data_IF_942471204432
#
_entry.id   IF_942471204432
#
_cell.length_a   1.000
_cell.length_b   1.000
_cell.length_c   1.000
_cell.angle_alpha   90.00
_cell.angle_beta   90.00
_cell.angle_gamma   90.00
#
_symmetry.space_group_name_H-M   'P 1'
#
loop_
_entity.id
_entity.type
_entity.pdbx_description
1 polymer ?
#
# COMPACT_ATOMS: atom_id res chain seq x y z
N UNK A 1 6.32 -9.86 -12.21
CA UNK A 1 4.80 -9.52 -11.75
C UNK A 1 5.41 -9.05 -10.26
N UNK A 2 5.25 -8.00 -10.13
CA UNK A 2 5.40 -7.12 -9.07
C UNK A 2 4.57 -7.95 -7.84
N UNK A 3 4.44 -7.63 -6.16
CA UNK A 3 4.18 -8.12 -4.98
C UNK A 3 3.15 -6.89 -5.02
N UNK A 4 3.25 -5.69 -5.55
CA UNK A 4 2.36 -4.59 -5.40
C UNK A 4 1.42 -4.86 -6.59
N UNK A 5 1.00 -5.23 -7.67
CA UNK A 5 0.07 -5.41 -9.18
C UNK A 5 -0.64 -6.34 -8.02
N UNK A 6 -0.04 -8.00 -7.17
CA UNK A 6 -1.12 -9.08 -6.26
C UNK A 6 -1.71 -7.68 -5.46
N UNK A 7 -1.45 -6.54 -4.42
CA UNK A 7 -1.75 -6.11 -3.72
C UNK A 7 -2.97 -5.53 -4.08
N UNK A 8 -2.91 -4.76 -5.32
CA UNK A 8 -3.73 -3.65 -5.96
C UNK A 8 -4.90 -4.83 -6.54
N UNK A 9 -4.67 -5.64 -6.93
CA UNK A 9 -5.73 -6.87 -7.84
C UNK A 9 -6.88 -7.42 -6.70
N UNK A 10 -6.26 -7.52 -5.24
CA UNK A 10 -6.91 -7.94 -4.36
C UNK A 10 -7.97 -6.97 -3.66
N UNK A 11 -6.93 -5.54 -3.37
CA UNK A 11 -7.65 -4.82 -2.80
C UNK A 11 -8.94 -3.88 -3.63
N UNK A 12 -8.63 -4.13 -5.26
CA UNK A 12 -9.52 -3.56 -6.24
C UNK A 12 -10.92 -5.01 -5.90
N UNK A 13 -10.76 -6.31 -5.88
CA UNK A 13 -11.72 -7.24 -6.46
C UNK A 13 -12.54 -6.03 -4.69
N UNK A 14 -14.10 -6.66 -4.90
CA UNK A 14 -15.29 -5.62 -4.27
C UNK A 14 -15.70 -7.03 -3.31
N UNK A 15 -15.35 -8.11 -3.65
CA UNK A 15 -15.53 -10.07 -3.31
C UNK A 15 -14.91 -9.96 -2.08
N UNK A 16 -13.44 -9.26 -1.79
CA UNK A 16 -12.96 -9.79 -0.77
C UNK A 16 -13.43 -8.68 0.35
N UNK A 17 -13.56 -10.04 1.34
CA UNK A 17 -14.29 -9.34 2.43
C UNK A 17 -13.16 -8.94 3.67
N UNK A 18 -12.00 -9.40 3.87
CA UNK A 18 -11.24 -8.61 4.70
C UNK A 18 -10.07 -8.27 4.40
N UNK A 19 -10.80 -6.87 3.47
CA UNK A 19 -9.82 -6.19 2.97
C UNK A 19 -9.11 -5.41 4.12
N UNK A 20 -9.62 -5.01 5.08
CA UNK A 20 -9.00 -4.53 6.44
C UNK A 20 -7.53 -5.69 6.61
N UNK A 21 -7.47 -6.70 6.83
CA UNK A 21 -6.77 -7.57 7.20
C UNK A 21 -5.45 -7.64 6.51
N UNK A 22 -5.93 -7.70 5.01
CA UNK A 22 -5.19 -7.52 3.71
C UNK A 22 -4.76 -5.91 3.79
N UNK A 23 -4.66 -5.23 3.93
CA UNK A 23 -4.53 -3.65 4.45
C UNK A 23 -3.44 -3.63 5.07
N UNK A 24 -3.57 -4.57 6.33
CA UNK A 24 -2.55 -4.52 7.37
C UNK A 24 -1.38 -4.79 6.83
N UNK A 25 -1.40 -7.08 6.21
CA UNK A 25 -1.01 -7.17 5.63
C UNK A 25 0.17 -6.51 4.71
N UNK A 26 -0.03 -6.00 3.58
CA UNK A 26 0.61 -5.29 2.68
C UNK A 26 1.24 -3.95 3.34
N UNK A 27 0.75 -3.23 4.70
CA UNK A 27 1.45 -2.52 4.87
C UNK A 27 2.47 -2.49 5.94
N UNK A 28 2.55 -3.54 6.51
CA UNK A 28 3.42 -4.37 6.81
C UNK A 28 4.74 -4.85 5.71
N UNK A 29 4.60 -5.84 4.93
CA UNK A 29 5.20 -5.92 3.45
C UNK A 29 5.53 -4.19 3.07
N UNK A 30 5.02 -3.33 2.49
CA UNK A 30 5.65 -2.05 2.01
C UNK A 30 6.33 -1.34 2.96
N UNK A 31 6.16 -1.59 4.84
CA UNK A 31 6.98 -0.52 5.72
C UNK A 31 8.23 -1.30 5.16
N UNK A 32 8.75 -3.06 5.22
CA UNK A 32 9.78 -3.36 5.00
C UNK A 32 10.33 -3.40 3.67
N UNK A 33 9.44 -2.96 2.30
CA UNK A 33 10.01 -2.99 1.18
C UNK A 33 10.42 -1.62 1.22
N UNK A 34 9.49 -0.37 1.57
CA UNK A 34 9.68 1.10 1.17
C UNK A 34 11.29 1.68 2.38
N UNK A 35 11.32 0.46 3.22
CA UNK A 35 12.68 0.88 3.80
C UNK A 35 14.08 0.54 2.82
N UNK A 36 13.84 -0.41 1.88
CA UNK A 36 15.00 -0.88 1.01
C UNK A 36 15.15 -0.52 -0.17
N UNK A 37 13.90 0.87 -0.50
CA UNK A 37 13.55 1.12 -1.74
C UNK A 37 13.50 2.70 -1.56
N UNK A 38 13.73 3.68 -0.87
CA UNK A 38 13.50 5.10 -0.64
C UNK A 38 12.59 5.35 -0.88
N UNK A 39 11.17 4.65 -0.95
CA UNK A 39 9.81 5.02 -0.66
C UNK A 39 9.64 5.73 0.40
N UNK A 40 10.18 7.20 1.02
CA UNK A 40 9.62 7.67 2.37
C UNK A 40 8.19 7.80 2.11
N UNK A 41 7.36 8.46 1.30
CA UNK A 41 6.00 8.72 0.94
C UNK A 41 5.60 7.41 1.41
N UNK A 42 5.84 6.25 1.34
CA UNK A 42 4.78 4.85 0.65
C UNK A 42 4.98 4.20 2.33
N UNK A 43 6.37 4.55 2.50
CA UNK A 43 6.79 3.71 4.41
C UNK A 43 5.55 4.86 5.44
N UNK A 44 5.22 5.98 4.80
CA UNK A 44 4.77 6.92 5.88
C UNK A 44 3.14 6.49 6.27
N UNK A 45 2.81 6.26 5.08
CA UNK A 45 1.59 6.09 4.71
C UNK A 45 1.64 4.47 5.22
N UNK A 46 1.81 3.41 5.22
CA UNK A 46 1.89 2.02 5.64
C UNK A 46 1.87 2.27 7.12
N UNK A 47 2.64 2.90 7.59
CA UNK A 47 2.92 3.04 9.24
C UNK A 47 1.27 4.02 9.53
N UNK A 48 1.15 5.01 8.86
CA UNK A 48 0.02 5.66 9.14
C UNK A 48 -1.32 4.63 9.29
N UNK A 49 -1.42 3.41 8.59
CA UNK A 49 -2.56 2.88 8.39
C UNK A 49 -2.21 1.95 9.93
N UNK A 50 -1.36 1.27 9.64
CA UNK A 50 -0.85 0.37 10.84
C UNK A 50 -0.95 0.80 12.29
N UNK A 51 -1.07 2.26 12.27
CA UNK A 51 -1.25 2.88 13.65
C UNK A 51 -2.47 3.33 14.05
N UNK A 52 -3.61 3.55 12.60
CA UNK A 52 -5.15 3.58 13.26
C UNK A 52 -5.68 2.33 12.75
N UNK A 53 -5.20 1.28 12.64
CA UNK A 53 -5.54 0.29 12.68
C UNK A 53 -5.82 -0.32 13.90
N UNK A 54 -4.08 -0.25 14.86
CA UNK A 54 -4.41 -0.47 16.00
C UNK A 54 -5.14 0.19 17.02
N UNK A 55 -4.77 1.75 17.05
CA UNK A 55 -5.84 2.77 17.51
C UNK A 55 -7.07 2.43 17.74
N UNK A 56 -7.64 1.27 16.52
CA UNK A 56 -9.67 1.43 16.41
C UNK A 56 -10.26 2.22 16.31
N UNK A 57 -9.35 3.74 15.88
CA UNK A 57 -9.65 4.60 15.08
C UNK A 57 -10.75 4.07 13.73
N UNK A 58 -11.95 4.66 13.31
CA UNK A 58 -13.04 3.98 12.38
C UNK A 58 -12.15 4.02 10.82
N UNK A 59 -11.15 3.09 10.53
CA UNK A 59 -10.61 2.73 9.54
C UNK A 59 -12.02 2.80 8.49
N UNK A 60 -12.35 3.41 7.45
CA UNK A 60 -13.22 3.42 6.74
C UNK A 60 -12.49 2.42 5.45
N UNK A 61 -13.27 0.95 5.08
CA UNK A 61 -12.73 -0.07 4.24
C UNK A 61 -12.73 0.33 3.43
N UNK A 62 -13.74 1.51 2.66
CA UNK A 62 -13.64 1.64 1.12
C UNK A 62 -12.75 2.95 0.79
N UNK A 63 -12.45 4.41 2.21
CA UNK A 63 -11.96 4.88 1.75
C UNK A 63 -10.07 5.07 1.91
N UNK A 64 -9.88 3.98 2.42
CA UNK A 64 -8.89 3.67 3.21
C UNK A 64 -8.00 2.29 2.26
N UNK A 65 -8.90 1.88 1.73
CA UNK A 65 -8.48 0.97 0.56
C UNK A 65 -8.23 1.83 -0.61
N UNK A 66 -9.25 2.76 -1.26
CA UNK A 66 -9.06 3.64 -1.92
C UNK A 66 -8.04 4.17 -2.06
N UNK A 67 -7.87 4.80 -0.79
CA UNK A 67 -6.05 6.01 -0.45
C UNK A 67 -4.91 5.09 -0.81
N UNK A 68 -5.13 3.36 -0.58
CA UNK A 68 -4.06 2.66 -0.16
C UNK A 68 -3.60 2.35 -1.63
N UNK A 69 -4.51 1.98 -2.80
CA UNK A 69 -4.39 1.60 -4.30
C UNK A 69 -3.58 2.98 -4.36
N UNK A 70 -4.40 4.16 -4.69
CA UNK A 70 -3.77 5.41 -5.09
C UNK A 70 -2.58 5.73 -4.70
N UNK A 71 -2.11 5.27 -3.33
CA UNK A 71 -0.49 5.57 -3.29
C UNK A 71 0.41 4.21 -3.96
N UNK A 72 0.07 2.99 -3.67
CA UNK A 72 0.43 1.73 -4.39
C UNK A 72 0.83 2.45 -6.24
N UNK A 73 -0.75 2.72 -6.11
CA UNK A 73 0.00 3.26 -8.12
C UNK A 73 0.70 4.21 -8.23
N UNK A 74 0.97 5.64 -7.79
CA UNK A 74 2.12 6.56 -7.49
C UNK A 74 3.49 6.20 -7.33
N UNK A 75 3.65 5.30 -6.07
CA UNK A 75 4.87 4.29 -5.81
C UNK A 75 5.73 3.52 -7.40
N UNK A 76 4.27 2.86 -7.42
CA UNK A 76 4.50 1.88 -8.77
C UNK A 76 5.15 2.61 -10.22
N UNK A 77 4.36 3.97 -10.36
CA UNK A 77 4.93 4.58 -11.48
C UNK A 77 6.00 5.70 -11.05
N UNK A 78 6.50 6.27 -9.53
CA UNK A 78 7.46 6.29 -9.31
C UNK A 78 9.05 5.59 -9.65
N UNK A 79 8.15 4.31 -9.03
CA UNK A 79 9.82 3.07 -9.49
C UNK A 79 9.94 3.16 -10.59
N UNK A 80 8.97 2.99 -11.30
CA UNK A 80 9.09 2.27 -13.49
C UNK A 80 10.02 3.44 -13.88
N UNK A 81 9.57 5.26 -13.57
CA UNK A 81 9.69 6.29 -13.94
C UNK A 81 11.20 6.43 -13.42
N UNK A 82 11.45 5.45 -12.55
CA UNK A 82 13.16 6.16 -12.08
C UNK A 82 13.64 4.36 -12.62
N UNK A 83 13.60 3.37 -12.94
CA UNK A 83 13.78 2.28 -13.77
C UNK A 83 14.28 2.81 -15.15
N UNK A 84 13.05 3.40 -15.22
CA UNK A 84 13.45 3.89 -16.81
C UNK A 84 14.02 5.07 -16.88
N UNK A 85 14.45 6.20 -16.05
CA UNK A 85 15.54 7.32 -16.12
C UNK A 85 16.75 6.97 -15.51
N UNK A 86 16.93 5.64 -14.55
CA UNK A 86 18.13 5.05 -14.15
C UNK A 86 18.97 4.81 -15.59
N UNK A 87 20.34 5.61 -14.81
CA UNK A 87 21.46 5.25 -16.28
C UNK A 87 22.35 3.81 -16.58
#
# INVERSE_FOLDING_TARGET
>A
MSELESYLKVLCDATYSDKLVYLKDISHALKSSAASFGADALCHFAVEIDTRAKEGDALDETQDVVAMIDRLHQTQQAYLSWQANGF
#
